data_IF_926420737919
#
_entry.id   IF_926420737919
#
_cell.length_a   1.000
_cell.length_b   1.000
_cell.length_c   1.000
_cell.angle_alpha   90.00
_cell.angle_beta   90.00
_cell.angle_gamma   90.00
#
_symmetry.space_group_name_H-M   'P 1'
#
loop_
_entity.id
_entity.type
_entity.pdbx_description
1 polymer ?
#
# COMPACT_ATOMS: atom_id res chain seq x y z
N UNK A 1 29.47 47.24 -17.11
CA UNK A 1 29.82 46.66 -15.96
C UNK A 1 30.58 45.32 -16.10
N UNK A 2 31.49 45.26 -16.47
CA UNK A 2 33.11 45.01 -15.02
C UNK A 2 32.78 43.35 -14.86
N UNK A 3 34.04 42.44 -15.11
CA UNK A 3 35.49 42.74 -15.24
C UNK A 3 35.80 41.18 -14.54
N UNK A 4 36.35 40.36 -15.71
CA UNK A 4 37.62 40.04 -15.89
C UNK A 4 37.26 38.67 -14.46
N UNK A 5 38.41 37.20 -14.36
CA UNK A 5 39.60 36.93 -15.30
C UNK A 5 39.93 35.57 -15.67
N UNK A 6 41.06 35.40 -16.05
CA UNK A 6 41.74 34.22 -16.55
C UNK A 6 41.63 33.24 -15.10
N UNK A 7 41.68 32.13 -15.38
CA UNK A 7 42.64 31.08 -16.24
C UNK A 7 43.76 30.22 -15.76
N UNK A 8 43.99 28.96 -16.14
CA UNK A 8 45.31 28.42 -16.26
C UNK A 8 45.55 27.35 -14.82
N UNK A 9 46.05 26.28 -15.22
CA UNK A 9 47.18 25.42 -15.19
C UNK A 9 47.04 24.95 -13.29
N UNK A 10 46.95 23.52 -12.78
CA UNK A 10 47.63 22.46 -13.82
C UNK A 10 47.75 21.24 -12.65
N UNK A 11 48.18 20.27 -13.69
CA UNK A 11 48.51 18.84 -13.25
C UNK A 11 49.58 18.61 -13.02
N UNK A 12 49.20 16.98 -12.22
CA UNK A 12 50.84 16.36 -12.36
C UNK A 12 50.74 15.08 -11.14
N UNK A 13 50.18 14.20 -11.47
CA UNK A 13 50.86 12.96 -10.95
C UNK A 13 51.67 12.59 -10.36
N UNK A 14 51.46 11.15 -9.55
CA UNK A 14 52.40 9.78 -8.87
C UNK A 14 53.52 10.38 -7.50
N UNK A 15 53.03 9.58 -6.70
CA UNK A 15 53.91 8.22 -5.91
C UNK A 15 53.41 7.68 -5.01
N UNK A 16 54.06 6.00 -5.05
CA UNK A 16 53.68 4.99 -4.13
C UNK A 16 55.10 4.84 -3.56
N UNK A 17 55.37 4.82 -2.16
CA UNK A 17 56.71 3.98 -1.35
C UNK A 17 56.13 4.09 0.13
N UNK A 18 56.56 3.58 0.90
CA UNK A 18 57.21 2.06 1.50
C UNK A 18 58.02 2.34 2.83
N UNK A 19 57.37 1.10 3.15
CA UNK A 19 58.53 0.27 5.08
C UNK A 19 57.47 0.44 6.28
N UNK A 20 57.79 -0.52 6.66
CA UNK A 20 57.12 -1.12 7.91
C UNK A 20 58.19 -0.71 9.14
N UNK A 21 58.13 -0.94 10.72
CA UNK A 21 57.07 -2.00 11.58
C UNK A 21 57.15 -1.30 13.10
N UNK A 22 56.47 -2.12 14.11
CA UNK A 22 56.51 -2.67 15.43
C UNK A 22 56.43 -1.15 16.14
N UNK A 23 55.55 -1.38 17.13
CA UNK A 23 55.69 -1.63 18.69
C UNK A 23 54.03 -1.74 19.42
N UNK A 24 54.23 -2.47 20.84
CA UNK A 24 52.83 -3.21 21.66
C UNK A 24 53.24 -2.15 22.51
N UNK A 25 51.87 -1.90 22.84
CA UNK A 25 51.41 -2.18 24.30
C UNK A 25 49.74 -1.77 24.55
N UNK A 26 49.17 -2.51 24.99
CA UNK A 26 47.60 -2.12 25.71
C UNK A 26 47.81 -1.97 27.10
N UNK A 27 47.40 -1.00 27.79
CA UNK A 27 46.37 -1.50 28.67
C UNK A 27 44.86 -1.16 28.29
N UNK A 28 43.86 -1.62 29.11
CA UNK A 28 42.63 -1.66 29.03
C UNK A 28 42.28 -0.06 29.09
N UNK A 29 41.47 0.43 29.54
CA UNK A 29 39.35 0.67 29.95
C UNK A 29 38.66 1.83 29.09
N UNK A 30 37.84 0.96 28.92
CA UNK A 30 36.34 2.52 28.87
C UNK A 30 36.35 3.36 27.92
N UNK A 31 36.25 3.40 26.83
CA UNK A 31 35.88 4.48 26.07
C UNK A 31 34.25 4.33 25.82
N UNK A 32 33.57 5.06 26.14
CA UNK A 32 31.70 5.42 26.59
C UNK A 32 31.53 5.80 25.23
N UNK A 33 31.74 5.06 23.88
CA UNK A 33 31.03 5.25 22.85
C UNK A 33 29.31 5.26 22.56
N UNK A 34 29.26 6.78 23.14
CA UNK A 34 28.02 7.37 22.73
C UNK A 34 27.95 7.53 20.93
N UNK A 35 27.11 6.03 20.73
CA UNK A 35 26.57 5.82 19.23
C UNK A 35 25.50 6.83 19.01
N UNK A 36 25.57 7.94 18.56
CA UNK A 36 24.59 8.74 18.19
C UNK A 36 23.75 8.14 17.16
N UNK A 37 22.63 7.42 17.80
CA UNK A 37 21.49 6.76 17.34
C UNK A 37 21.04 7.87 16.22
N UNK A 38 21.44 7.40 14.54
CA UNK A 38 21.04 8.48 13.40
C UNK A 38 19.52 8.10 13.61
N UNK A 39 18.93 9.04 13.78
CA UNK A 39 17.43 8.81 13.62
C UNK A 39 17.09 9.11 12.03
N UNK A 40 17.28 7.89 11.50
CA UNK A 40 16.20 7.29 10.32
C UNK A 40 15.78 6.92 10.42
N UNK A 41 14.44 7.72 9.89
CA UNK A 41 12.61 7.59 10.18
C UNK A 41 13.00 6.23 9.43
N UNK A 42 12.15 5.22 10.41
CA UNK A 42 12.11 3.94 9.33
C UNK A 42 10.06 3.61 8.93
N UNK A 43 10.36 3.95 7.49
CA UNK A 43 9.33 3.99 7.06
C UNK A 43 8.52 2.77 6.90
N UNK A 44 7.97 2.29 7.91
CA UNK A 44 7.00 1.68 8.49
C UNK A 44 5.46 2.76 8.73
N UNK A 45 4.30 2.75 7.54
CA UNK A 45 4.08 1.48 6.42
C UNK A 45 4.33 1.31 5.01
N UNK A 46 4.51 0.51 4.84
CA UNK A 46 4.38 0.28 2.85
C UNK A 46 3.21 -0.53 3.20
N UNK A 47 2.07 0.23 2.09
CA UNK A 47 0.79 -0.29 1.93
C UNK A 47 1.13 -1.42 0.69
N UNK A 48 1.88 -1.25 0.11
CA UNK A 48 1.74 -2.57 -1.12
C UNK A 48 1.44 -4.33 -0.16
N UNK A 49 1.87 -3.97 0.56
CA UNK A 49 1.44 -5.16 1.60
C UNK A 49 -0.15 -5.92 1.21
N UNK A 50 -1.08 -4.87 1.39
CA UNK A 50 -2.21 -5.08 1.87
C UNK A 50 -2.84 -5.26 0.65
N UNK A 51 -2.70 -5.39 -0.58
CA UNK A 51 -3.18 -5.61 -2.15
C UNK A 51 -2.19 -6.99 -3.07
N UNK A 52 -1.02 -7.27 -2.91
CA UNK A 52 0.06 -7.87 -3.78
C UNK A 52 -0.64 -9.56 -3.60
N UNK A 53 -1.19 -10.27 -2.85
CA UNK A 53 -1.17 -11.38 -2.61
C UNK A 53 -2.64 -12.19 -2.64
N UNK A 54 -3.82 -11.67 -3.34
CA UNK A 54 -5.09 -12.22 -3.46
C UNK A 54 -5.51 -12.87 -4.46
N UNK A 55 -4.73 -12.78 -5.87
CA UNK A 55 -4.76 -13.15 -7.06
C UNK A 55 -4.41 -14.94 -7.14
N UNK A 56 -3.99 -16.02 -6.16
CA UNK A 56 -3.75 -17.48 -6.48
C UNK A 56 -4.19 -18.08 -6.09
N UNK A 57 -5.67 -18.04 -5.72
CA UNK A 57 -6.84 -19.32 -5.37
C UNK A 57 -8.05 -19.12 -6.26
N UNK A 58 -8.57 -19.91 -6.63
CA UNK A 58 -9.48 -20.35 -7.58
C UNK A 58 -9.58 -19.55 -9.01
N UNK A 59 -8.70 -20.39 -9.58
CA UNK A 59 -9.16 -20.58 -11.09
C UNK A 59 -9.33 -22.09 -11.37
N UNK A 60 -9.90 -22.48 -11.83
CA UNK A 60 -10.92 -23.47 -12.64
C UNK A 60 -11.80 -23.86 -11.40
N UNK A 61 -12.58 -23.53 -11.57
CA UNK A 61 -13.72 -24.60 -13.24
C UNK A 61 -14.52 -23.72 -14.47
N UNK A 62 -14.31 -24.14 -15.62
CA UNK A 62 -15.23 -23.80 -16.36
C UNK A 62 -15.32 -25.29 -17.44
N UNK A 63 -16.16 -25.31 -18.15
CA UNK A 63 -17.07 -24.45 -18.93
C UNK A 63 -18.40 -24.91 -19.48
N UNK A 64 -19.05 -25.05 -20.03
CA UNK A 64 -20.38 -25.58 -20.78
C UNK A 64 -20.79 -24.52 -22.29
N UNK A 65 -21.49 -25.04 -22.97
CA UNK A 65 -21.34 -24.24 -24.57
C UNK A 65 -22.81 -23.60 -25.06
N UNK A 66 -22.66 -21.94 -25.47
CA UNK A 66 -23.79 -22.05 -27.12
C UNK A 66 -24.74 -21.98 -27.15
N UNK A 67 -25.59 -21.33 -27.00
CA UNK A 67 -25.82 -20.40 -28.31
C UNK A 67 -27.18 -19.26 -27.82
N UNK A 68 -27.91 -18.44 -28.95
CA UNK A 68 -28.51 -19.01 -30.36
C UNK A 68 -28.47 -16.92 -30.69
N UNK A 69 -28.43 -16.72 -31.94
CA UNK A 69 -28.88 -15.52 -32.82
C UNK A 69 -29.75 -14.58 -32.77
N UNK A 70 -29.75 -13.58 -32.72
CA UNK A 70 -30.64 -12.51 -33.16
C UNK A 70 -31.40 -11.63 -32.99
N UNK A 71 -31.88 -10.55 -33.33
CA UNK A 71 -32.67 -9.51 -33.82
C UNK A 71 -32.60 -8.04 -34.09
N UNK A 72 -32.67 -7.47 -35.23
CA UNK A 72 -32.79 -5.86 -34.60
C UNK A 72 -33.62 -5.13 -34.59
N UNK A 73 -33.77 -4.49 -33.69
CA UNK A 73 -33.95 -3.07 -33.64
C UNK A 73 -33.48 -1.76 -32.82
N UNK A 74 -33.34 -0.59 -33.29
CA UNK A 74 -32.46 0.37 -32.43
C UNK A 74 -33.49 1.16 -31.95
N UNK A 75 -33.35 1.84 -31.23
CA UNK A 75 -34.27 3.31 -30.41
C UNK A 75 -33.16 4.10 -30.61
N UNK A 76 -34.07 5.25 -30.91
CA UNK A 76 -33.04 6.61 -30.94
C UNK A 76 -32.62 6.71 -29.37
N UNK A 77 -31.12 6.63 -28.99
CA UNK A 77 -30.94 7.48 -27.52
C UNK A 77 -30.09 9.17 -28.02
N UNK A 78 -31.50 9.70 -27.43
CA UNK A 78 -31.46 11.37 -26.85
C UNK A 78 -30.36 10.82 -26.05
N UNK A 79 -29.94 12.04 -25.32
CA UNK A 79 -28.07 12.11 -24.34
C UNK A 79 -29.37 11.42 -22.89
N UNK A 80 -29.33 10.22 -22.59
CA UNK A 80 -29.76 9.81 -21.18
C UNK A 80 -28.95 10.50 -20.51
N UNK A 81 -29.70 11.12 -19.54
CA UNK A 81 -28.72 11.26 -18.62
C UNK A 81 -29.05 10.11 -17.84
N UNK A 82 -27.99 9.49 -17.68
CA UNK A 82 -27.42 8.66 -17.06
C UNK A 82 -27.75 8.63 -15.13
N UNK A 83 -29.03 8.08 -14.70
CA UNK A 83 -29.61 7.83 -13.46
C UNK A 83 -28.44 7.30 -13.23
N UNK A 84 -27.43 8.02 -12.26
CA UNK A 84 -26.27 6.70 -11.72
C UNK A 84 -26.72 6.11 -10.53
N UNK A 85 -27.23 4.98 -10.90
CA UNK A 85 -27.58 3.66 -10.45
C UNK A 85 -27.27 3.52 -9.25
N UNK A 86 -27.86 3.81 -7.87
CA UNK A 86 -27.51 2.81 -6.53
C UNK A 86 -27.27 1.40 -6.89
N UNK A 87 -26.06 0.83 -6.54
CA UNK A 87 -25.63 -0.46 -6.72
C UNK A 87 -25.44 -1.13 -5.63
N UNK A 88 -25.09 -0.11 -4.75
CA UNK A 88 -25.27 -1.10 -3.27
C UNK A 88 -25.10 0.13 -1.92
N UNK A 89 -25.80 0.01 -0.94
CA UNK A 89 -25.93 1.23 0.06
C UNK A 89 -25.14 0.31 1.69
N UNK A 90 -24.81 0.88 2.44
CA UNK A 90 -24.16 0.89 3.96
C UNK A 90 -24.80 1.53 5.36
N UNK A 91 -25.48 1.43 5.90
CA UNK A 91 -26.38 1.92 6.40
C UNK A 91 -27.13 3.27 5.77
N UNK A 92 -27.00 4.02 6.14
CA UNK A 92 -27.44 5.63 4.84
C UNK A 92 -26.74 5.97 3.96
N UNK A 93 -25.78 5.17 3.64
CA UNK A 93 -24.95 5.63 2.56
C UNK A 93 -25.47 4.87 1.23
N UNK A 94 -25.50 5.23 0.02
CA UNK A 94 -25.23 5.04 -0.49
C UNK A 94 -24.07 5.08 -1.75
N UNK A 95 -24.17 4.18 -2.81
CA UNK A 95 -23.06 3.80 -2.95
C UNK A 95 -23.32 3.21 -4.89
N UNK A 96 -23.17 4.48 -5.74
CA UNK A 96 -23.30 4.26 -7.06
C UNK A 96 -22.16 3.19 -8.03
N UNK A 97 -23.03 3.46 -9.38
CA UNK A 97 -21.97 2.66 -10.28
C UNK A 97 -20.59 3.70 -10.45
N UNK A 98 -20.77 4.86 -10.51
CA UNK A 98 -19.86 5.73 -11.05
C UNK A 98 -18.98 6.29 -9.94
N UNK A 99 -19.33 5.93 -8.22
CA UNK A 99 -18.52 5.55 -7.04
C UNK A 99 -17.46 4.47 -7.41
N UNK A 100 -17.69 3.06 -8.16
CA UNK A 100 -17.00 2.15 -8.32
C UNK A 100 -15.61 2.51 -9.17
N UNK A 101 -16.59 2.99 -10.25
CA UNK A 101 -15.44 3.14 -11.79
C UNK A 101 -14.71 4.66 -10.98
N UNK A 102 -14.66 5.32 -10.37
CA UNK A 102 -13.98 6.65 -9.85
C UNK A 102 -12.87 5.90 -8.72
N UNK A 103 -12.92 4.94 -7.90
CA UNK A 103 -11.90 4.47 -7.08
C UNK A 103 -11.31 3.58 -8.00
N UNK A 104 -11.75 2.97 -8.88
CA UNK A 104 -10.81 1.87 -9.35
C UNK A 104 -9.83 2.72 -10.48
N UNK A 105 -10.75 3.65 -11.11
CA UNK A 105 -9.57 4.77 -11.60
C UNK A 105 -8.52 5.59 -10.63
N UNK A 106 -8.86 5.69 -9.23
CA UNK A 106 -8.21 6.52 -8.40
C UNK A 106 -7.38 5.77 -7.56
N UNK A 107 -7.31 4.13 -7.55
CA UNK A 107 -6.29 3.23 -7.64
C UNK A 107 -5.31 2.64 -8.33
N UNK A 108 -5.75 3.21 -9.57
CA UNK A 108 -4.74 2.82 -10.44
C UNK A 108 -3.82 4.46 -10.72
N UNK A 109 -4.48 5.45 -10.70
CA UNK A 109 -3.68 6.35 -10.23
C UNK A 109 -2.56 6.42 -8.94
N UNK A 110 -2.89 6.11 -8.34
CA UNK A 110 -1.95 5.79 -6.82
C UNK A 110 -0.75 5.09 -6.83
N UNK A 111 -1.52 3.68 -7.39
CA UNK A 111 -0.67 2.53 -7.71
C UNK A 111 0.54 2.71 -8.58
N UNK A 112 -0.19 3.14 -9.94
CA UNK A 112 0.40 2.97 -11.15
C UNK A 112 1.03 4.10 -12.25
N UNK A 113 0.40 5.47 -11.32
CA UNK A 113 0.56 6.73 -12.27
C UNK A 113 -0.28 6.74 -13.17
N UNK A 114 -0.87 6.21 -13.45
CA UNK A 114 -2.08 6.21 -14.51
C UNK A 114 -3.80 6.59 -14.52
N UNK A 115 -4.24 6.89 -15.13
CA UNK A 115 -6.02 6.64 -14.74
C UNK A 115 -6.14 6.16 -16.10
N UNK A 116 -7.25 4.81 -15.87
CA UNK A 116 -7.49 4.10 -17.01
C UNK A 116 -8.62 4.63 -18.10
N UNK A 117 -8.83 5.04 -19.38
CA UNK A 117 -9.86 5.54 -19.39
C UNK A 117 -11.09 4.34 -19.90
N UNK A 118 -10.93 2.93 -20.25
CA UNK A 118 -11.91 2.07 -20.18
C UNK A 118 -12.42 1.70 -18.52
N UNK A 119 -13.61 1.50 -18.54
CA UNK A 119 -14.17 1.13 -17.18
C UNK A 119 -13.54 -0.32 -16.87
N UNK A 120 -13.43 -0.43 -15.95
CA UNK A 120 -13.29 -1.77 -14.91
C UNK A 120 -14.19 -3.05 -16.23
N UNK A 121 -13.59 -4.44 -16.27
CA UNK A 121 -14.06 -5.49 -16.63
C UNK A 121 -15.20 -5.87 -15.24
N UNK A 122 -16.44 -6.82 -15.85
CA UNK A 122 -16.72 -7.65 -14.52
C UNK A 122 -16.22 -7.62 -13.15
N UNK A 123 -15.26 -8.73 -13.10
CA UNK A 123 -14.30 -9.06 -12.43
C UNK A 123 -13.54 -8.13 -11.39
N UNK A 124 -13.38 -7.26 -12.24
CA UNK A 124 -12.55 -6.25 -11.32
C UNK A 124 -13.33 -5.02 -10.77
N UNK A 125 -14.74 -4.99 -11.60
CA UNK A 125 -15.87 -4.02 -10.84
C UNK A 125 -16.45 -4.87 -9.93
N UNK A 126 -16.56 -6.00 -9.52
CA UNK A 126 -17.16 -6.63 -7.86
C UNK A 126 -15.86 -6.83 -7.23
N UNK A 127 -14.63 -7.15 -7.41
CA UNK A 127 -13.50 -6.77 -6.37
C UNK A 127 -13.95 -5.26 -6.15
N UNK A 128 -13.75 -3.92 -6.98
CA UNK A 128 -13.68 -2.54 -6.24
C UNK A 128 -15.07 -2.09 -5.91
N UNK A 129 -15.88 -2.76 -6.04
CA UNK A 129 -17.38 -2.49 -4.65
C UNK A 129 -17.19 -3.10 -3.69
N UNK A 130 -17.01 -4.38 -3.72
CA UNK A 130 -16.50 -4.86 -2.16
C UNK A 130 -15.80 -4.25 -1.76
N UNK A 131 -14.77 -3.49 -2.26
CA UNK A 131 -13.99 -2.97 -0.82
C UNK A 131 -14.20 -1.36 -0.95
N UNK A 132 -15.15 -1.01 -1.69
CA UNK A 132 -15.80 0.03 -1.53
C UNK A 132 -16.92 0.00 -0.25
N UNK A 133 -17.37 -0.76 -0.50
CA UNK A 133 -18.43 -1.36 0.86
C UNK A 133 -17.37 -1.56 2.08
N UNK A 134 -16.42 -2.27 2.15
CA UNK A 134 -15.91 -2.35 3.04
C UNK A 134 -15.01 -1.04 3.43
N UNK A 135 -14.17 -0.21 2.21
CA UNK A 135 -13.96 0.99 2.98
C UNK A 135 -14.86 1.90 3.58
N UNK A 136 -16.07 1.77 3.57
CA UNK A 136 -17.35 2.77 3.82
C UNK A 136 -17.79 1.99 5.26
N UNK A 137 -17.73 0.76 5.62
CA UNK A 137 -17.63 0.56 6.75
C UNK A 137 -16.65 0.65 7.94
N UNK A 138 -15.70 0.64 7.45
CA UNK A 138 -14.12 1.07 8.42
C UNK A 138 -14.38 2.37 8.14
N UNK A 139 -14.73 3.51 7.29
CA UNK A 139 -14.43 5.09 7.63
C UNK A 139 -16.05 5.20 8.19
N UNK A 140 -16.43 4.61 8.48
CA UNK A 140 -18.01 4.80 9.48
C UNK A 140 -17.42 4.48 11.14
N UNK A 141 -16.84 3.41 11.34
CA UNK A 141 -15.86 3.57 12.47
C UNK A 141 -15.12 4.35 12.96
N UNK A 142 -14.43 4.65 11.47
CA UNK A 142 -12.83 5.45 12.11
C UNK A 142 -13.81 6.89 12.59
N UNK A 143 -14.43 7.13 11.78
CA UNK A 143 -15.59 7.96 12.55
C UNK A 143 -15.99 8.69 13.58
N UNK A 144 -16.37 7.25 13.56
CA UNK A 144 -17.30 7.35 15.19
C UNK A 144 -16.08 7.36 16.47
N UNK A 145 -14.72 6.87 16.06
CA UNK A 145 -13.85 6.56 17.20
C UNK A 145 -13.14 7.75 17.64
N UNK A 146 -13.53 8.83 16.65
CA UNK A 146 -13.41 10.21 16.43
C UNK A 146 -11.45 10.45 16.97
N UNK A 147 -10.64 9.32 15.51
CA UNK A 147 -9.69 9.53 15.95
C UNK A 147 -8.57 10.46 14.90
N UNK A 148 -8.07 11.68 16.08
CA UNK A 148 -7.49 12.77 15.29
C UNK A 148 -5.84 12.14 15.97
N UNK A 149 -5.29 10.97 14.77
CA UNK A 149 -4.00 10.63 15.26
C UNK A 149 -2.86 11.71 15.16
N UNK A 150 -2.11 12.74 15.78
CA UNK A 150 -1.34 13.11 15.13
C UNK A 150 -0.16 12.73 14.22
N UNK A 151 -0.03 13.40 12.99
CA UNK A 151 0.79 12.34 12.09
C UNK A 151 0.39 12.42 10.85
N UNK A 152 -1.15 12.00 10.73
CA UNK A 152 -1.48 11.21 9.75
C UNK A 152 -1.63 12.62 8.18
N UNK A 153 -1.74 13.59 8.83
CA UNK A 153 -1.27 14.36 7.89
C UNK A 153 -0.12 14.88 7.01
N UNK A 154 1.25 14.34 7.74
CA UNK A 154 2.61 14.43 7.44
C UNK A 154 2.36 12.79 6.33
N UNK A 155 2.29 11.79 6.68
CA UNK A 155 1.95 10.07 5.87
C UNK A 155 1.64 10.25 4.69
N UNK A 156 -0.01 10.86 4.45
CA UNK A 156 -0.43 11.21 3.50
C UNK A 156 0.09 11.98 2.53
N UNK A 157 0.78 13.16 3.11
CA UNK A 157 1.07 14.36 2.03
C UNK A 157 2.73 13.59 2.11
N UNK A 158 3.28 12.56 2.31
CA UNK A 158 4.13 11.40 2.04
C UNK A 158 4.02 11.07 0.90
N UNK A 159 2.70 10.08 0.86
CA UNK A 159 2.50 9.24 0.18
C UNK A 159 1.65 10.15 -1.09
N UNK A 160 1.09 11.57 -1.50
CA UNK A 160 1.14 12.57 -2.45
C UNK A 160 2.20 12.90 -3.25
N UNK A 161 3.73 12.91 -2.19
CA UNK A 161 4.93 13.22 -3.00
C UNK A 161 5.31 11.55 -3.84
N UNK A 162 4.72 10.81 -3.06
CA UNK A 162 5.13 9.41 -4.05
C UNK A 162 4.33 9.30 -4.86
N UNK A 163 2.71 9.63 -5.09
CA UNK A 163 2.14 9.45 -6.19
C UNK A 163 2.82 9.93 -7.32
N UNK A 164 2.82 11.39 -7.04
CA UNK A 164 3.67 12.66 -7.79
C UNK A 164 4.87 12.09 -8.47
N UNK A 165 5.63 11.55 -8.13
CA UNK A 165 7.12 10.56 -8.45
C UNK A 165 6.56 9.70 -9.81
N UNK A 166 5.25 9.46 -9.47
CA UNK A 166 5.48 8.15 -11.00
C UNK A 166 5.11 9.31 -12.33
N UNK A 167 4.54 10.56 -11.90
CA UNK A 167 4.09 11.06 -13.26
C UNK A 167 5.66 12.21 -13.55
N UNK A 168 5.48 11.98 -15.29
CA UNK A 168 6.82 12.65 -15.94
C UNK A 168 6.19 13.85 -16.10
N UNK A 169 5.85 14.56 -15.24
CA UNK A 169 5.76 16.15 -15.10
C UNK A 169 4.21 16.60 -13.95
N UNK A 170 4.19 18.11 -13.47
CA UNK A 170 3.47 18.42 -12.65
C UNK A 170 1.94 18.21 -13.62
N UNK A 171 2.43 19.05 -14.78
CA UNK A 171 0.72 19.01 -15.84
C UNK A 171 0.03 17.94 -16.31
N UNK A 172 0.83 17.02 -16.25
CA UNK A 172 0.66 15.08 -16.42
C UNK A 172 -0.15 14.92 -15.44
N UNK A 173 0.28 15.19 -13.84
CA UNK A 173 -0.12 14.80 -12.66
C UNK A 173 -1.36 15.39 -12.53
N UNK A 174 -1.67 16.67 -12.52
CA UNK A 174 -2.68 17.54 -12.82
C UNK A 174 -3.78 17.29 -13.57
N UNK A 175 -3.13 16.83 -14.73
CA UNK A 175 -4.34 16.39 -15.84
C UNK A 175 -5.00 14.78 -15.22
N UNK A 176 -4.08 14.14 -14.97
CA UNK A 176 -4.56 12.72 -14.35
C UNK A 176 -5.64 13.26 -13.19
N UNK A 177 -5.48 14.20 -12.42
CA UNK A 177 -6.28 14.33 -11.23
C UNK A 177 -7.83 15.10 -11.60
N UNK A 178 -7.64 16.30 -12.79
CA UNK A 178 -8.88 16.59 -13.61
C UNK A 178 -9.73 15.80 -14.82
N UNK A 179 -8.90 14.77 -14.89
CA UNK A 179 -9.96 13.67 -15.24
C UNK A 179 -10.76 12.58 -14.46
N UNK A 180 -10.29 12.62 -13.16
CA UNK A 180 -11.15 12.23 -12.12
C UNK A 180 -11.69 12.96 -11.47
N UNK A 181 -12.04 14.04 -11.70
CA UNK A 181 -13.23 15.72 -11.51
C UNK A 181 -12.34 15.48 -9.92
N UNK A 182 -11.18 15.99 -9.75
CA UNK A 182 -10.14 16.04 -8.12
C UNK A 182 -8.88 17.41 -8.52
N UNK A 183 -8.92 17.57 -7.40
CA UNK A 183 -7.55 18.79 -7.44
C UNK A 183 -6.70 17.46 -6.28
N UNK A 184 -5.83 18.37 -6.06
CA UNK A 184 -4.30 17.45 -5.50
C UNK A 184 -5.12 18.17 -3.59
N UNK A 185 -5.72 18.67 -3.53
CA UNK A 185 -6.18 18.74 -2.17
C UNK A 185 -6.99 18.06 -1.84
N UNK A 186 -8.10 17.74 -2.50
CA UNK A 186 -8.64 16.44 -2.45
C UNK A 186 -8.13 15.03 -2.69
N UNK A 187 -7.53 15.23 -3.31
CA UNK A 187 -6.35 13.29 -3.29
C UNK A 187 -5.27 13.34 -1.95
N UNK A 188 -5.33 14.56 -1.23
CA UNK A 188 -4.65 14.82 -0.18
C UNK A 188 -5.76 14.17 1.17
N UNK A 189 -7.00 14.93 1.03
CA UNK A 189 -7.85 14.44 1.71
C UNK A 189 -8.58 12.82 2.02
N UNK A 190 -8.28 12.50 0.42
CA UNK A 190 -8.42 11.25 0.32
C UNK A 190 -7.46 9.94 1.05
N UNK A 191 -6.23 10.32 0.49
CA UNK A 191 -5.15 10.29 1.69
C UNK A 191 -5.21 9.94 2.77
N UNK A 192 -5.63 11.08 3.44
CA UNK A 192 -5.62 11.50 4.84
C UNK A 192 -6.67 10.38 5.00
N UNK A 193 -8.02 10.04 4.71
CA UNK A 193 -8.49 9.13 5.01
C UNK A 193 -8.25 7.93 4.91
N UNK A 194 -7.83 7.49 4.28
CA UNK A 194 -7.21 6.08 4.35
C UNK A 194 -6.21 5.96 4.97
N UNK A 195 -5.42 6.61 5.20
CA UNK A 195 -4.37 7.11 6.78
C UNK A 195 -5.00 6.60 8.10
N UNK A 196 -5.91 7.36 7.95
CA UNK A 196 -7.14 7.60 9.27
C UNK A 196 -7.57 6.09 10.12
N UNK A 197 -8.10 5.64 8.58
CA UNK A 197 -8.66 3.77 8.54
C UNK A 197 -7.10 2.79 9.09
N UNK A 198 -6.41 3.18 8.23
CA UNK A 198 -5.40 2.18 8.81
C UNK A 198 -4.81 2.34 9.87
N UNK A 199 -4.72 3.74 10.63
CA UNK A 199 -4.23 3.63 12.19
C UNK A 199 -5.06 3.49 13.11
N UNK A 200 -6.39 3.40 12.84
CA UNK A 200 -7.24 2.70 13.41
C UNK A 200 -7.69 1.08 13.45
N UNK A 201 -7.39 0.48 12.43
CA UNK A 201 -7.01 -0.89 12.17
C UNK A 201 -5.78 -1.57 13.51
N UNK A 202 -4.75 -0.76 13.09
CA UNK A 202 -3.45 -0.60 13.41
C UNK A 202 -3.77 -0.93 15.06
N UNK A 203 -4.67 0.03 15.84
CA UNK A 203 -4.76 0.32 17.24
C UNK A 203 -5.27 -0.53 17.79
N UNK A 204 -6.34 -0.98 16.95
CA UNK A 204 -7.15 -1.92 17.17
C UNK A 204 -7.14 -3.57 17.08
N UNK A 205 -6.41 -3.73 16.14
CA UNK A 205 -6.01 -5.31 15.84
C UNK A 205 -4.67 -5.67 16.60
N UNK A 206 -3.68 -4.88 16.04
CA UNK A 206 -2.29 -5.04 16.29
C UNK A 206 -1.92 -5.50 18.10
N UNK A 207 -2.44 -4.79 19.06
CA UNK A 207 -2.41 -5.13 20.28
C UNK A 207 -2.74 -6.84 20.54
N UNK A 208 -3.62 -6.75 19.91
CA UNK A 208 -4.10 -8.89 19.87
C UNK A 208 -3.42 -9.91 19.57
N UNK A 209 -2.59 -8.88 18.18
CA UNK A 209 -1.80 -9.64 17.21
C UNK A 209 -0.35 -10.11 17.36
N UNK A 210 -0.08 -9.94 18.39
CA UNK A 210 1.52 -10.62 19.03
C UNK A 210 1.41 -12.01 18.55
N UNK A 211 2.68 -12.81 17.64
CA UNK A 211 2.74 -13.60 17.85
C UNK A 211 3.23 -14.55 19.16
N UNK A 212 3.25 -15.73 20.01
CA UNK A 212 4.32 -16.25 20.50
C UNK A 212 5.24 -17.00 20.26
N UNK A 213 6.17 -17.42 20.35
CA UNK A 213 7.29 -18.19 20.13
C UNK A 213 7.44 -19.06 19.98
N UNK A 214 6.08 -20.12 19.86
CA UNK A 214 5.87 -21.12 19.29
C UNK A 214 5.37 -21.08 17.82
N UNK A 215 4.69 -20.08 17.38
CA UNK A 215 4.34 -19.83 16.32
C UNK A 215 5.48 -19.38 15.23
N UNK A 216 6.80 -18.79 15.97
CA UNK A 216 7.48 -17.87 15.34
C UNK A 216 8.64 -19.39 15.11
N UNK A 217 9.04 -20.15 15.92
CA UNK A 217 9.41 -21.41 15.77
C UNK A 217 8.92 -22.00 14.87
N UNK A 218 7.62 -22.67 14.77
CA UNK A 218 6.90 -23.02 13.56
C UNK A 218 7.06 -22.72 12.38
N UNK A 219 7.06 -21.27 12.33
CA UNK A 219 6.86 -20.31 10.72
C UNK A 219 8.17 -20.50 10.18
N UNK A 220 9.27 -20.52 11.27
CA UNK A 220 10.95 -20.78 10.88
C UNK A 220 10.88 -22.10 10.26
N UNK A 221 10.45 -23.04 11.07
CA UNK A 221 10.94 -24.17 10.55
C UNK A 221 10.00 -25.35 9.29
N UNK A 222 8.69 -24.45 9.05
CA UNK A 222 7.66 -25.11 7.88
C UNK A 222 7.29 -23.98 6.74
N UNK A 223 7.45 -22.61 7.21
CA UNK A 223 7.47 -21.94 6.32
C UNK A 223 9.01 -21.53 5.25
N UNK A 224 9.73 -20.51 6.54
CA UNK A 224 10.85 -20.02 6.22
C UNK A 224 11.96 -21.10 5.21
N UNK A 225 12.66 -22.12 6.46
CA UNK A 225 13.49 -23.20 6.34
C UNK A 225 12.95 -23.87 4.70
N UNK A 226 11.84 -24.00 4.24
CA UNK A 226 11.87 -25.37 2.78
C UNK A 226 11.65 -23.70 1.64
N UNK A 227 10.99 -22.79 2.15
CA UNK A 227 11.25 -21.55 0.96
C UNK A 227 12.42 -21.10 0.69
N UNK A 228 13.31 -21.08 1.75
CA UNK A 228 14.80 -21.03 1.24
C UNK A 228 15.43 -21.66 0.79
N UNK A 229 15.31 -22.92 1.16
CA UNK A 229 15.94 -24.15 0.57
C UNK A 229 15.86 -24.51 -0.80
N UNK A 230 14.71 -24.09 -1.45
CA UNK A 230 13.67 -23.67 -3.01
C UNK A 230 14.13 -22.88 -3.99
N UNK A 231 15.03 -21.98 -2.97
CA UNK A 231 15.40 -20.06 -3.41
C UNK A 231 17.40 -20.33 -3.63
N UNK A 232 17.48 -20.58 -2.20
CA UNK A 232 18.75 -20.75 -2.01
C UNK A 232 20.28 -21.49 -2.61
N UNK A 233 21.40 -20.84 -2.38
CA UNK A 233 22.26 -22.08 -2.50
C UNK A 233 23.08 -21.90 -1.46
N UNK A 234 22.81 -22.45 -0.40
CA UNK A 234 23.78 -22.45 0.93
C UNK A 234 22.88 -23.00 2.44
N UNK A 235 23.93 -22.64 3.76
CA UNK A 235 23.16 -22.45 4.85
C UNK A 235 21.90 -21.59 5.17
N UNK A 236 21.05 -21.71 5.60
CA UNK A 236 19.66 -21.07 6.21
C UNK A 236 20.51 -19.93 7.14
N UNK A 237 20.32 -18.93 7.17
CA UNK A 237 20.41 -18.00 8.32
C UNK A 237 19.53 -18.51 9.78
N UNK A 238 20.29 -18.27 11.08
CA UNK A 238 19.65 -18.76 12.33
C UNK A 238 18.48 -18.16 12.72
N UNK A 239 17.70 -18.84 13.37
CA UNK A 239 16.19 -18.59 13.75
C UNK A 239 15.85 -16.55 13.92
N UNK A 240 17.63 -16.29 15.40
CA UNK A 240 18.00 -14.79 15.81
C UNK A 240 18.12 -14.08 14.79
N UNK A 241 18.79 -14.46 13.47
CA UNK A 241 19.08 -13.28 12.69
C UNK A 241 17.66 -12.85 11.94
N UNK A 242 16.52 -13.74 11.72
CA UNK A 242 15.30 -13.64 11.40
C UNK A 242 14.15 -13.72 11.74
N UNK A 243 13.90 -13.51 13.38
CA UNK A 243 13.13 -13.68 14.41
C UNK A 243 12.14 -12.48 13.68
N UNK A 244 12.93 -11.25 14.13
CA UNK A 244 12.67 -10.02 13.97
C UNK A 244 11.43 -10.05 12.82
N UNK A 245 12.00 -10.63 11.74
CA UNK A 245 11.08 -9.97 10.16
C UNK A 245 10.15 -11.31 10.23
N UNK A 246 10.48 -12.25 10.69
CA UNK A 246 9.74 -13.46 11.23
C UNK A 246 8.02 -13.11 11.71
N UNK A 247 8.22 -12.22 13.36
CA UNK A 247 7.46 -11.74 13.85
C UNK A 247 6.84 -10.75 13.16
N UNK A 248 6.95 -9.80 12.49
CA UNK A 248 5.83 -8.63 11.98
C UNK A 248 5.64 -9.26 10.70
N UNK A 249 5.87 -10.60 9.96
CA UNK A 249 5.01 -11.35 8.65
C UNK A 249 4.09 -11.74 9.71
N UNK A 250 4.10 -12.59 11.03
CA UNK A 250 2.86 -13.56 11.61
C UNK A 250 2.20 -11.81 12.38
N UNK A 251 2.88 -10.89 12.52
CA UNK A 251 1.87 -9.94 13.05
C UNK A 251 1.14 -9.75 12.10
N UNK A 252 1.17 -9.17 11.05
CA UNK A 252 0.77 -8.90 9.56
C UNK A 252 -0.54 -10.14 9.00
N UNK A 253 0.44 -11.03 9.24
CA UNK A 253 -0.90 -12.60 9.17
C UNK A 253 -2.54 -12.25 10.07
N UNK A 254 -2.08 -12.41 11.48
CA UNK A 254 -2.67 -12.51 12.40
C UNK A 254 -3.85 -10.70 12.16
N UNK A 255 -3.56 -9.54 11.63
CA UNK A 255 -4.14 -8.56 11.53
C UNK A 255 -5.16 -8.96 10.59
N UNK A 256 -4.75 -9.24 9.32
CA UNK A 256 -5.02 -10.02 8.00
C UNK A 256 -6.45 -10.54 8.39
N UNK A 257 -6.09 -11.64 8.97
CA UNK A 257 -7.40 -12.54 9.12
C UNK A 257 -8.02 -12.20 10.29
N UNK A 258 -7.71 -11.23 11.73
CA UNK A 258 -8.55 -10.64 12.02
C UNK A 258 -9.66 -9.68 11.80
N UNK A 259 -9.03 -8.64 10.81
CA UNK A 259 -9.91 -7.48 9.90
C UNK A 259 -10.49 -8.62 9.30
N UNK A 260 -10.29 -9.69 8.10
CA UNK A 260 -10.86 -9.84 7.53
C UNK A 260 -12.38 -11.02 8.41
N UNK A 261 -12.56 -11.05 9.94
CA UNK A 261 -13.50 -11.65 10.35
C UNK A 261 -14.34 -10.23 11.08
N UNK A 262 -13.39 -9.25 11.38
CA UNK A 262 -14.35 -7.75 11.53
C UNK A 262 -14.94 -7.30 10.38
N UNK A 263 -14.86 -7.04 9.62
CA UNK A 263 -15.11 -6.79 8.12
C UNK A 263 -16.40 -7.89 7.83
N UNK A 264 -16.72 -9.30 8.32
CA UNK A 264 -17.60 -10.06 8.02
C UNK A 264 -18.67 -9.83 9.16
N UNK A 265 -18.21 -9.23 10.57
CA UNK A 265 -19.44 -8.67 11.68
C UNK A 265 -19.74 -7.26 11.67
N UNK A 266 -18.81 -6.36 10.56
CA UNK A 266 -19.64 -4.61 10.25
C UNK A 266 -20.60 -5.09 9.26
N UNK A 267 -20.25 -5.82 7.99
CA UNK A 267 -21.47 -5.97 6.87
C UNK A 267 -22.43 -6.86 7.56
N UNK A 268 -22.84 -7.61 8.46
CA UNK A 268 -23.69 -8.17 9.64
C UNK A 268 -24.49 -7.31 10.16
N UNK A 269 -23.47 -6.49 11.58
CA UNK A 269 -24.40 -5.40 11.97
C UNK A 269 -24.88 -3.75 11.14
N UNK A 270 -24.11 -3.47 10.31
CA UNK A 270 -24.52 -2.19 9.17
C UNK A 270 -25.34 -3.25 8.64
N UNK A 271 -26.44 -2.82 7.79
CA UNK A 271 -27.81 -2.72 6.85
C UNK A 271 -27.01 -2.65 5.59
N UNK A 272 -26.05 -3.50 4.93
CA UNK A 272 -25.15 -3.66 3.47
C UNK A 272 -26.90 -4.49 2.44
N UNK A 273 -26.64 -3.44 1.60
CA UNK A 273 -27.85 -4.27 0.41
C UNK A 273 -26.95 -3.84 -0.52
N UNK A 274 -27.19 -4.74 -1.64
CA UNK A 274 -26.85 -4.63 -2.93
C UNK A 274 -28.01 -4.76 -3.89
N UNK A 275 -28.11 -3.72 -4.85
CA UNK A 275 -28.92 -3.76 -5.83
C UNK A 275 -29.02 -4.84 -7.42
#
# INVERSE_FOLDING_TARGET
MQLESSAISGAIEFRVDGGSPVRFRRPLQCNSGATEFRRGGSSIIALSVFLERRTELLIRVAAGPVFLTGMLIGPVSGPSQALDGVIASVGSGAITRSDVEREYRLERLIEEGRVPKTPPDAAAFDRVLNRVIDQSLLAQEASAEGLDSAGVRGIAAQRLAGVRKKFPSAGAFDSALRSLGMDEKQLLEALEKQERTLEMINQRLRPSASPDREEIEAYYRETFLPEYARRGKGAPPALREVEGQIREILVQKKIDDRLSAWLKELRSTHKVKLY
#
